data_IF_457473694669
#
_entry.id   IF_457473694669
#
_cell.length_a   1.000
_cell.length_b   1.000
_cell.length_c   1.000
_cell.angle_alpha   90.00
_cell.angle_beta   90.00
_cell.angle_gamma   90.00
#
_symmetry.space_group_name_H-M   'P 1'
#
loop_
_entity.id
_entity.type
_entity.pdbx_description
1 polymer ?
#
# COMPACT_ATOMS: atom_id res chain seq x y z
N UNK A 1 9.13 -4.14 -9.52
CA UNK A 1 10.07 -4.96 -9.57
C UNK A 1 11.25 -4.27 -10.71
N UNK A 2 10.94 -4.74 -11.80
CA UNK A 2 12.43 -3.77 -12.81
C UNK A 2 13.74 -2.70 -11.97
N UNK A 3 12.94 -1.75 -11.57
CA UNK A 3 13.82 -0.90 -10.92
C UNK A 3 14.28 -1.62 -9.47
N UNK A 4 14.23 -2.78 -9.22
CA UNK A 4 14.74 -3.37 -7.74
C UNK A 4 15.13 -4.51 -8.58
N UNK A 5 15.34 -4.97 -9.61
CA UNK A 5 16.58 -5.58 -10.36
C UNK A 5 17.47 -4.79 -10.67
N UNK A 6 17.38 -3.60 -11.16
CA UNK A 6 18.37 -2.52 -11.41
C UNK A 6 19.23 -1.95 -10.33
N UNK A 7 18.60 -2.18 -9.53
CA UNK A 7 19.11 -1.43 -8.29
C UNK A 7 20.15 -2.75 -7.30
N UNK A 8 19.78 -4.07 -7.78
CA UNK A 8 20.33 -5.18 -7.22
C UNK A 8 21.67 -5.35 -8.21
N UNK A 9 21.92 -4.55 -9.41
CA UNK A 9 22.45 -5.24 -10.07
C UNK A 9 21.84 -6.36 -11.33
N UNK A 10 21.00 -6.87 -11.36
CA UNK A 10 20.43 -7.73 -11.88
C UNK A 10 19.41 -7.45 -13.32
N UNK A 11 19.16 -8.42 -13.69
CA UNK A 11 18.43 -8.61 -15.13
C UNK A 11 17.09 -9.64 -14.81
N UNK A 12 16.10 -9.69 -13.99
CA UNK A 12 15.49 -10.68 -14.09
C UNK A 12 14.35 -10.65 -15.08
N UNK A 13 14.10 -12.06 -15.86
CA UNK A 13 13.29 -12.32 -16.88
C UNK A 13 11.99 -11.85 -16.58
N UNK A 14 11.03 -11.70 -17.45
CA UNK A 14 9.98 -11.60 -17.36
C UNK A 14 9.34 -12.50 -16.67
N UNK A 15 9.33 -13.81 -16.86
CA UNK A 15 8.45 -14.53 -15.87
C UNK A 15 8.79 -14.42 -14.99
N UNK A 16 9.97 -14.00 -14.06
CA UNK A 16 10.09 -14.24 -12.35
C UNK A 16 10.06 -12.85 -12.32
N UNK A 17 9.84 -11.84 -12.84
CA UNK A 17 9.06 -10.44 -12.83
C UNK A 17 7.41 -10.89 -12.39
N UNK A 18 6.86 -11.81 -13.56
CA UNK A 18 5.59 -12.04 -13.23
C UNK A 18 5.18 -13.02 -12.07
N UNK A 19 6.21 -13.94 -12.03
CA UNK A 19 5.74 -14.84 -10.37
C UNK A 19 6.05 -13.88 -9.46
N UNK A 20 7.17 -12.91 -9.28
CA UNK A 20 7.28 -12.22 -8.04
C UNK A 20 6.04 -11.62 -7.82
N UNK A 21 5.40 -10.75 -8.75
CA UNK A 21 4.42 -10.15 -9.31
C UNK A 21 3.36 -10.60 -8.04
N UNK A 22 2.94 -12.10 -8.71
CA UNK A 22 2.10 -12.85 -8.12
C UNK A 22 2.09 -13.25 -7.17
N UNK A 23 3.46 -13.87 -6.32
CA UNK A 23 3.59 -13.71 -4.98
C UNK A 23 3.46 -12.82 -4.11
N UNK A 24 3.64 -11.75 -4.45
CA UNK A 24 3.35 -10.42 -4.01
C UNK A 24 2.03 -10.02 -3.85
N UNK A 25 1.39 -10.10 -4.77
CA UNK A 25 0.38 -9.78 -4.65
C UNK A 25 -1.06 -10.02 -3.64
N UNK A 26 -1.48 -8.74 -2.86
CA UNK A 26 -2.09 -8.64 -1.58
C UNK A 26 -3.29 -9.98 -1.64
N UNK A 27 -3.83 -10.51 -2.77
CA UNK A 27 -4.84 -11.31 -2.82
C UNK A 27 -4.32 -12.62 -2.33
N UNK A 28 -3.22 -13.06 -2.88
CA UNK A 28 -1.99 -14.16 -2.91
C UNK A 28 -1.79 -14.04 -1.56
N UNK A 29 -0.98 -12.80 -0.81
CA UNK A 29 -0.66 -13.22 0.19
C UNK A 29 -1.51 -13.23 1.42
N UNK A 30 -2.64 -12.37 1.16
CA UNK A 30 -3.60 -12.89 2.14
C UNK A 30 -4.84 -14.27 2.07
N UNK A 31 -4.48 -14.97 1.23
CA UNK A 31 -4.73 -16.38 0.89
C UNK A 31 -3.75 -17.32 1.55
N UNK A 32 -2.47 -16.86 1.69
CA UNK A 32 -1.28 -17.78 2.53
C UNK A 32 -1.33 -17.44 3.45
N UNK A 33 -1.45 -16.72 4.19
CA UNK A 33 -1.51 -16.32 5.44
C UNK A 33 -2.81 -16.35 6.28
N UNK A 34 -3.67 -16.98 5.70
CA UNK A 34 -4.82 -17.87 6.48
C UNK A 34 -5.13 -16.63 7.55
N UNK A 35 -5.98 -17.87 9.07
CA UNK A 35 -6.85 -17.00 9.67
C UNK A 35 -5.53 -16.78 11.10
N UNK A 36 -4.40 -16.88 10.47
CA UNK A 36 -3.03 -16.16 12.03
C UNK A 36 -4.04 -14.64 11.70
N UNK A 37 -4.03 -14.00 12.87
CA UNK A 37 -3.89 -12.75 13.28
C UNK A 37 -5.74 -11.83 12.48
N UNK A 38 -6.05 -12.47 13.34
CA UNK A 38 -7.73 -11.96 13.42
C UNK A 38 -7.70 -10.98 14.74
N UNK A 39 -8.67 -9.60 14.86
CA UNK A 39 -8.97 -9.21 15.78
C UNK A 39 -10.06 -10.14 16.82
N UNK A 40 -10.84 -9.71 17.86
CA UNK A 40 -11.83 -10.42 18.67
C UNK A 40 -12.78 -10.25 18.09
N UNK A 41 -13.36 -9.89 16.73
CA UNK A 41 -14.05 -9.87 16.19
C UNK A 41 -14.52 -10.49 14.36
N UNK A 42 -12.80 -11.35 14.51
CA UNK A 42 -12.58 -12.37 13.74
C UNK A 42 -12.03 -11.82 11.89
N UNK A 43 -11.63 -10.75 12.10
CA UNK A 43 -11.61 -9.57 10.95
C UNK A 43 -9.86 -9.68 11.03
N UNK A 44 -9.45 -10.10 9.58
CA UNK A 44 -7.96 -9.85 9.77
C UNK A 44 -7.35 -8.59 9.93
N UNK A 45 -6.27 -8.47 10.70
CA UNK A 45 -5.81 -7.55 10.76
C UNK A 45 -4.57 -7.07 9.99
N UNK A 46 -4.43 -7.68 9.46
CA UNK A 46 -3.13 -7.60 8.37
C UNK A 46 -4.01 -7.64 6.87
N UNK A 47 -3.42 -6.89 5.94
CA UNK A 47 -3.84 -7.34 4.42
C UNK A 47 -5.62 -6.65 4.10
N UNK A 48 -5.96 -5.62 5.07
CA UNK A 48 -7.32 -5.69 5.23
C UNK A 48 -7.59 -5.20 4.02
N UNK A 49 -7.35 -4.59 2.74
CA UNK A 49 -7.69 -3.90 1.48
C UNK A 49 -6.84 -3.34 0.80
N UNK A 50 -5.69 -3.41 0.87
CA UNK A 50 -4.47 -2.97 0.07
C UNK A 50 -4.72 -1.41 -1.23
N UNK A 51 -5.57 -1.38 -0.96
CA UNK A 51 -6.35 -0.33 -1.65
C UNK A 51 -5.90 1.56 -1.13
N UNK A 52 -4.65 2.29 -2.52
CA UNK A 52 -4.44 3.72 -2.47
C UNK A 52 -6.27 4.25 -2.95
N UNK A 53 -5.69 5.08 -1.16
CA UNK A 53 -7.79 5.83 -1.54
C UNK A 53 -8.78 5.78 -0.51
N UNK A 54 -8.24 4.63 -0.12
CA UNK A 54 -9.36 3.94 1.03
C UNK A 54 -9.79 5.20 2.00
N UNK A 55 -8.65 5.96 2.40
CA UNK A 55 -9.01 6.82 3.33
C UNK A 55 -10.53 7.69 3.07
N UNK A 56 -10.95 7.95 1.96
CA UNK A 56 -12.11 8.70 1.84
C UNK A 56 -13.17 8.03 2.40
N UNK A 57 -13.16 6.70 2.38
CA UNK A 57 -14.19 5.79 3.01
C UNK A 57 -14.27 5.82 4.65
N UNK A 58 -13.32 6.75 5.27
CA UNK A 58 -13.10 6.69 6.64
C UNK A 58 -13.41 7.83 7.10
N UNK A 59 -12.70 8.91 6.28
CA UNK A 59 -12.74 10.61 6.67
C UNK A 59 -14.00 11.40 6.62
N UNK A 60 -14.56 12.07 7.31
CA UNK A 60 -15.45 13.13 6.94
C UNK A 60 -14.71 13.99 5.74
N UNK A 61 -15.52 15.35 5.56
CA UNK A 61 -15.31 15.70 4.64
C UNK A 61 -14.30 17.08 5.78
N UNK A 62 -14.56 17.72 6.17
CA UNK A 62 -14.57 18.25 7.39
C UNK A 62 -12.62 17.74 8.45
N UNK A 63 -12.77 16.45 8.25
CA UNK A 63 -11.53 16.11 8.68
C UNK A 63 -10.68 15.69 7.64
N UNK A 64 -11.12 15.70 6.40
CA UNK A 64 -10.11 15.94 5.19
C UNK A 64 -9.89 17.21 5.03
N UNK A 65 -10.27 18.29 5.13
CA UNK A 65 -9.81 19.82 4.94
C UNK A 65 -8.73 19.78 6.20
N UNK A 66 -9.27 19.29 7.43
CA UNK A 66 -7.90 19.80 8.60
C UNK A 66 -6.66 19.11 8.27
N UNK A 67 -7.26 17.71 7.74
CA UNK A 67 -5.72 17.01 7.15
C UNK A 67 -4.92 17.65 6.23
N UNK A 68 -5.72 17.97 5.03
CA UNK A 68 -4.81 19.04 3.91
C UNK A 68 -4.47 20.01 4.39
N UNK A 69 -4.26 20.75 5.61
CA UNK A 69 -4.16 21.60 6.10
C UNK A 69 -2.69 21.35 6.46
N UNK A 70 -2.60 20.36 7.70
CA UNK A 70 -1.58 19.44 8.18
C UNK A 70 -0.82 19.36 7.42
N UNK A 71 -1.44 18.83 6.34
CA UNK A 71 -0.13 18.19 5.19
C UNK A 71 0.13 19.14 4.72
N UNK A 72 0.03 20.30 4.07
CA UNK A 72 0.26 21.69 3.29
C UNK A 72 1.35 22.36 4.10
N UNK A 73 1.20 22.20 5.72
CA UNK A 73 2.28 22.43 6.40
C UNK A 73 3.92 21.98 6.79
N UNK A 74 3.25 20.62 7.34
CA UNK A 74 4.39 19.65 7.03
C UNK A 74 5.32 19.23 6.52
N UNK A 75 4.69 19.35 5.04
CA UNK A 75 5.41 18.48 3.91
C UNK A 75 5.83 19.40 2.94
N UNK A 76 5.54 21.06 3.14
CA UNK A 76 6.30 22.63 2.65
C UNK A 76 7.75 21.82 2.51
N UNK A 77 8.70 21.97 3.22
CA UNK A 77 9.92 21.68 2.56
C UNK A 77 10.23 20.57 1.92
N UNK A 78 9.66 19.65 2.09
CA UNK A 78 9.38 18.21 1.40
C UNK A 78 10.01 18.44 -0.25
N UNK A 79 10.64 18.04 -0.98
CA UNK A 79 10.59 17.51 -2.30
C UNK A 79 9.57 16.35 -2.63
N UNK A 80 9.62 15.77 -1.62
CA UNK A 80 8.55 14.31 -1.78
C UNK A 80 7.29 14.55 -2.19
N UNK A 81 6.61 14.18 -3.41
CA UNK A 81 5.29 14.18 -3.65
C UNK A 81 4.96 12.92 -2.87
N UNK A 82 3.19 13.02 -2.59
CA UNK A 82 2.59 11.74 -1.94
C UNK A 82 1.82 11.78 -2.81
N UNK A 83 1.06 10.55 -3.05
CA UNK A 83 0.12 10.11 -4.02
C UNK A 83 -1.37 9.86 -2.96
N UNK A 84 -2.44 10.37 -2.65
CA UNK A 84 -3.27 9.36 -1.82
C UNK A 84 -4.58 9.08 -2.64
N UNK A 85 -4.31 8.27 -4.10
CA UNK A 85 -5.53 7.97 -4.63
C UNK A 85 -4.75 7.42 -6.63
N UNK A 86 -4.77 6.20 -6.59
CA UNK A 86 -4.38 5.45 -7.60
C UNK A 86 -5.05 5.01 -8.54
#
# INVERSE_FOLDING_TARGET
MRRLGDFLERSPSDDLLALAESRCHIDNMRAMKGTHFMDVDGNPIMYRKGLVGDWKNTFTVAQNEAFDDVMRSETRDLKTKFVFEV
#
